data_IF_270804713972
#
_entry.id   IF_270804713972
#
_cell.length_a   1.000
_cell.length_b   1.000
_cell.length_c   1.000
_cell.angle_alpha   90.00
_cell.angle_beta   90.00
_cell.angle_gamma   90.00
#
_symmetry.space_group_name_H-M   'P 1'
#
loop_
_entity.id
_entity.type
_entity.pdbx_description
1 polymer ?
#
# COMPACT_ATOMS: atom_id res chain seq x y z
N UNK A 1 21.47 -37.02 0.20
CA UNK A 1 21.40 -35.72 -0.53
C UNK A 1 20.39 -35.83 -1.17
N UNK A 2 18.83 -34.68 -0.80
CA UNK A 2 17.50 -35.12 -1.13
C UNK A 2 17.08 -33.33 -1.51
N UNK A 3 16.85 -33.46 -2.98
CA UNK A 3 16.68 -32.16 -3.65
C UNK A 3 15.21 -32.02 -3.76
N UNK A 4 15.49 -30.51 -2.86
CA UNK A 4 13.98 -30.10 -2.72
C UNK A 4 13.56 -29.42 -4.26
N UNK A 5 12.57 -29.90 -5.12
CA UNK A 5 11.97 -28.85 -6.19
C UNK A 5 11.08 -28.55 -5.57
N UNK A 6 11.50 -27.28 -5.68
CA UNK A 6 9.77 -26.05 -5.72
C UNK A 6 8.57 -26.45 -6.45
N UNK A 7 7.51 -26.66 -6.63
CA UNK A 7 6.75 -26.08 -7.66
C UNK A 7 6.60 -24.52 -8.02
N UNK A 8 6.81 -24.74 -9.40
CA UNK A 8 6.46 -23.68 -10.23
C UNK A 8 5.00 -23.40 -10.43
N UNK A 9 4.10 -22.14 -10.14
CA UNK A 9 3.05 -21.98 -9.65
C UNK A 9 2.49 -21.59 -11.53
N UNK A 10 2.17 -22.56 -12.63
CA UNK A 10 1.97 -21.92 -13.53
C UNK A 10 0.24 -20.99 -13.43
N UNK A 11 0.15 -19.47 -13.53
CA UNK A 11 -1.09 -19.31 -13.86
C UNK A 11 -1.41 -18.87 -14.73
N UNK A 12 -2.59 -19.65 -15.42
CA UNK A 12 -3.52 -19.62 -16.45
C UNK A 12 -4.22 -18.60 -16.76
N UNK A 13 -4.24 -17.57 -17.34
CA UNK A 13 -4.92 -16.65 -17.55
C UNK A 13 -6.19 -16.61 -18.21
N UNK A 14 -7.10 -16.80 -17.47
CA UNK A 14 -8.23 -16.93 -18.93
C UNK A 14 -8.98 -15.75 -19.26
N UNK A 15 -8.61 -15.37 -20.09
CA UNK A 15 -9.18 -14.07 -21.06
C UNK A 15 -10.92 -14.28 -20.74
N UNK A 16 -11.28 -13.58 -20.20
CA UNK A 16 -12.68 -13.48 -20.28
C UNK A 16 -13.06 -11.89 -20.89
N UNK A 17 -13.28 -11.64 -22.46
CA UNK A 17 -13.72 -10.64 -23.18
C UNK A 17 -15.18 -10.30 -22.86
N UNK A 18 -15.73 -9.50 -21.99
CA UNK A 18 -16.99 -9.02 -22.05
C UNK A 18 -17.19 -7.65 -22.83
N UNK A 19 -18.15 -7.66 -23.77
CA UNK A 19 -18.62 -6.80 -24.26
C UNK A 19 -19.70 -6.21 -24.11
N UNK A 20 -18.88 -4.74 -23.97
CA UNK A 20 -20.22 -3.82 -23.40
C UNK A 20 -21.22 -3.20 -24.86
N UNK A 21 -22.40 -3.11 -24.01
CA UNK A 21 -23.19 -2.69 -25.35
C UNK A 21 -23.36 -1.11 -24.99
N UNK A 22 -23.36 -0.52 -25.90
CA UNK A 22 -23.43 1.24 -26.25
C UNK A 22 -24.40 1.64 -25.61
N UNK A 23 -25.49 2.66 -24.45
CA UNK A 23 -26.71 3.11 -24.20
C UNK A 23 -26.37 4.83 -24.73
N UNK A 24 -27.13 5.06 -25.34
CA UNK A 24 -27.06 6.78 -26.14
C UNK A 24 -28.14 6.62 -25.14
N UNK A 25 -28.05 7.62 -23.83
CA UNK A 25 -29.24 8.76 -23.61
C UNK A 25 -28.79 9.98 -23.36
N UNK A 26 -28.79 11.13 -24.51
CA UNK A 26 -28.78 12.60 -24.04
C UNK A 26 -30.31 12.81 -23.20
N UNK A 27 -29.81 13.73 -22.21
CA UNK A 27 -30.91 14.47 -21.77
C UNK A 27 -29.91 15.92 -21.50
N UNK A 28 -30.55 16.70 -21.53
CA UNK A 28 -29.86 18.20 -21.55
C UNK A 28 -30.86 19.06 -20.40
N UNK A 29 -30.83 19.47 -19.43
CA UNK A 29 -31.59 20.16 -18.66
C UNK A 29 -30.26 20.92 -18.58
N UNK A 30 -30.40 22.49 -18.77
CA UNK A 30 -29.55 23.35 -18.09
C UNK A 30 -30.51 23.99 -17.34
N UNK A 31 -29.57 24.47 -16.06
CA UNK A 31 -30.29 25.43 -15.31
C UNK A 31 -28.82 25.63 -14.49
N UNK A 32 -28.60 27.19 -14.34
CA UNK A 32 -27.65 27.88 -13.73
C UNK A 32 -27.47 27.60 -12.20
N UNK A 33 -26.17 27.58 -11.52
CA UNK A 33 -25.87 27.71 -10.64
C UNK A 33 -24.63 27.69 -10.19
N UNK A 34 -23.55 28.24 -10.78
CA UNK A 34 -21.72 28.20 -11.24
C UNK A 34 -21.55 27.99 -9.91
N UNK A 35 -21.60 26.88 -8.82
CA UNK A 35 -20.31 26.08 -8.37
C UNK A 35 -19.70 25.15 -8.71
N UNK A 36 -18.27 25.83 -9.35
CA UNK A 36 -17.13 25.15 -9.68
C UNK A 36 -16.99 24.39 -8.49
N UNK A 37 -17.59 23.26 -8.31
CA UNK A 37 -17.13 22.24 -7.24
C UNK A 37 -15.65 21.81 -7.67
N UNK A 38 -14.38 22.30 -7.44
CA UNK A 38 -13.50 22.19 -7.68
C UNK A 38 -12.94 20.94 -7.03
N UNK A 39 -12.07 20.20 -7.89
CA UNK A 39 -11.56 19.05 -8.04
C UNK A 39 -10.58 18.68 -6.40
N UNK A 40 -10.30 19.96 -5.52
CA UNK A 40 -9.73 19.49 -4.35
C UNK A 40 -10.67 19.75 -3.13
N UNK A 41 -11.41 18.78 -3.52
CA UNK A 41 -12.00 17.99 -2.11
C UNK A 41 -11.90 16.87 -2.25
N UNK A 42 -11.70 15.95 -3.07
CA UNK A 42 -11.01 14.50 -2.97
C UNK A 42 -9.53 14.39 -2.55
N UNK A 43 -8.48 15.32 -2.34
CA UNK A 43 -7.81 15.01 -2.17
C UNK A 43 -7.18 15.18 -0.52
N UNK A 44 -8.53 16.77 -0.06
CA UNK A 44 -7.90 16.97 1.13
C UNK A 44 -8.71 15.50 2.39
N UNK A 45 -9.40 14.77 1.95
CA UNK A 45 -10.07 13.56 2.95
C UNK A 45 -9.20 12.41 3.16
N UNK A 46 -8.23 12.07 1.83
CA UNK A 46 -7.39 11.03 2.03
C UNK A 46 -6.37 11.54 3.38
N UNK A 47 -6.11 12.81 3.89
CA UNK A 47 -5.26 13.62 4.57
C UNK A 47 -5.52 12.97 6.31
N UNK A 48 -6.83 12.53 6.52
CA UNK A 48 -7.17 12.34 8.38
C UNK A 48 -7.61 11.00 8.26
N UNK A 49 -7.76 9.86 8.01
CA UNK A 49 -7.84 8.80 8.08
C UNK A 49 -7.01 8.00 8.58
N UNK A 50 -6.09 7.87 9.40
CA UNK A 50 -5.88 6.75 9.98
C UNK A 50 -6.10 5.25 9.86
N UNK A 51 -5.46 4.60 8.90
CA UNK A 51 -5.80 3.27 8.82
C UNK A 51 -5.16 2.90 10.00
N UNK A 52 -5.66 1.79 10.92
CA UNK A 52 -4.82 0.85 11.60
C UNK A 52 -5.14 -0.57 11.10
N UNK A 53 -4.21 -1.41 11.30
CA UNK A 53 -4.01 -2.93 10.91
C UNK A 53 -2.82 -3.20 11.55
N UNK A 54 -2.37 -4.86 11.22
CA UNK A 54 -1.04 -5.51 11.21
C UNK A 54 0.07 -4.60 10.57
N UNK A 55 1.32 -4.84 10.91
CA UNK A 55 2.11 -4.15 10.26
C UNK A 55 3.21 -5.62 10.19
N UNK A 56 3.94 -6.36 9.04
CA UNK A 56 5.39 -6.72 9.47
C UNK A 56 6.47 -6.76 8.71
N UNK A 57 7.48 -7.17 8.72
CA UNK A 57 8.56 -6.38 8.21
C UNK A 57 9.56 -7.65 7.41
N UNK A 58 10.18 -7.35 6.71
CA UNK A 58 11.33 -7.96 5.83
C UNK A 58 12.21 -7.48 5.36
N UNK A 59 13.81 -8.57 5.23
CA UNK A 59 14.84 -7.78 4.97
C UNK A 59 15.52 -8.98 4.02
N UNK A 60 15.00 -9.98 3.27
CA UNK A 60 15.50 -10.36 2.30
C UNK A 60 15.81 -10.03 1.11
N UNK A 61 16.54 -10.09 0.03
CA UNK A 61 16.72 -9.47 -0.94
C UNK A 61 15.85 -9.92 -2.02
N UNK A 62 15.43 -8.93 -2.48
CA UNK A 62 14.51 -8.98 -3.94
C UNK A 62 14.09 -8.07 -4.44
N UNK A 63 13.64 -8.02 -5.77
CA UNK A 63 13.34 -6.68 -6.63
C UNK A 63 11.85 -5.61 -5.97
N UNK A 64 11.86 -4.96 -6.40
CA UNK A 64 10.57 -4.08 -5.82
C UNK A 64 9.70 -4.13 -7.10
N UNK A 65 8.13 -3.58 -6.78
CA UNK A 65 7.64 -3.67 -7.78
C UNK A 65 7.31 -2.24 -8.20
N UNK A 66 7.92 -1.20 -7.39
CA UNK A 66 8.14 0.13 -8.27
C UNK A 66 9.95 0.06 -9.20
N UNK A 67 10.63 -1.27 -9.29
CA UNK A 67 11.93 -1.51 -9.96
C UNK A 67 12.77 -1.37 -9.21
N UNK A 68 14.20 -1.73 -9.00
CA UNK A 68 15.38 -1.64 -8.54
C UNK A 68 15.46 -3.00 -7.79
N UNK A 69 16.42 -2.38 -6.76
CA UNK A 69 16.44 -3.86 -5.72
C UNK A 69 16.14 -2.97 -4.06
N UNK A 70 15.68 -4.00 -3.40
CA UNK A 70 15.53 -3.62 -1.80
C UNK A 70 16.55 -3.67 -1.21
N UNK A 71 16.26 -2.29 -0.35
CA UNK A 71 17.24 -2.18 0.93
C UNK A 71 16.70 -2.17 1.58
N UNK A 72 17.10 -2.90 3.08
CA UNK A 72 16.87 -3.46 4.02
C UNK A 72 17.12 -2.36 5.13
N UNK A 73 17.77 -1.64 4.57
CA UNK A 73 18.28 -0.36 5.73
C UNK A 73 17.63 0.78 4.92
N UNK A 74 17.12 1.07 4.34
CA UNK A 74 16.50 2.11 3.58
C UNK A 74 14.75 2.09 4.63
N UNK A 75 14.46 3.71 4.75
CA UNK A 75 12.79 3.77 5.51
C UNK A 75 11.89 3.72 4.24
N UNK A 76 11.68 2.43 3.90
CA UNK A 76 10.59 1.73 3.01
C UNK A 76 9.59 1.02 3.25
N UNK A 77 8.68 0.52 2.26
CA UNK A 77 7.25 -0.39 3.15
C UNK A 77 6.51 -0.74 1.57
N UNK A 78 6.12 -1.73 1.98
CA UNK A 78 5.27 -2.07 0.76
C UNK A 78 3.43 -2.20 1.10
N UNK A 79 2.72 -1.78 0.29
CA UNK A 79 1.25 -1.54 0.33
C UNK A 79 0.89 -1.56 -0.69
N UNK A 80 -0.86 -2.12 -0.65
CA UNK A 80 -1.29 -2.82 -1.57
C UNK A 80 -2.00 -1.71 -2.49
N UNK A 81 -2.21 -0.72 -2.55
CA UNK A 81 -3.09 -0.15 -3.32
C UNK A 81 -2.42 1.96 -3.26
N UNK A 82 -1.42 2.01 -2.28
CA UNK A 82 -1.03 3.43 -2.12
C UNK A 82 -0.30 3.33 -3.38
N UNK A 83 0.22 4.34 -4.26
CA UNK A 83 1.25 5.26 -5.41
C UNK A 83 2.18 5.30 -4.31
N UNK A 84 2.97 4.73 -5.68
CA UNK A 84 4.70 4.53 -5.49
C UNK A 84 5.28 5.91 -5.19
N UNK A 85 5.86 6.24 -4.49
CA UNK A 85 6.12 7.52 -3.78
C UNK A 85 5.46 8.07 -2.56
N UNK A 86 4.55 7.70 -2.26
CA UNK A 86 3.53 8.33 -1.18
C UNK A 86 4.39 7.82 0.17
N UNK A 87 4.37 9.14 0.77
CA UNK A 87 4.88 8.77 2.49
C UNK A 87 3.86 8.35 2.98
N UNK A 88 4.16 7.83 4.13
CA UNK A 88 3.70 7.75 5.34
C UNK A 88 3.82 7.30 6.54
N UNK A 89 3.57 7.92 7.87
CA UNK A 89 3.77 7.84 8.81
C UNK A 89 3.32 6.75 9.58
N UNK A 90 3.99 5.36 10.09
CA UNK A 90 3.51 4.40 10.67
C UNK A 90 3.69 4.27 12.35
N UNK A 91 2.94 4.49 13.09
CA UNK A 91 2.59 4.02 14.46
C UNK A 91 2.85 2.97 14.90
N UNK A 92 3.61 2.26 16.13
CA UNK A 92 3.33 1.71 16.87
C UNK A 92 2.27 1.55 17.62
N UNK A 93 1.01 1.08 18.13
CA UNK A 93 0.33 1.12 19.09
C UNK A 93 0.29 1.14 20.07
N UNK A 94 1.21 -0.18 20.70
CA UNK A 94 1.31 -0.39 21.82
C UNK A 94 2.96 0.03 22.94
N UNK A 95 3.41 0.57 22.37
CA UNK A 95 5.04 1.54 22.22
C UNK A 95 5.26 2.95 22.23
N UNK A 96 3.70 3.46 21.00
CA UNK A 96 3.94 4.63 20.37
C UNK A 96 4.79 5.26 19.41
N UNK A 97 5.99 4.74 19.55
CA UNK A 97 7.10 4.74 18.21
C UNK A 97 5.96 4.87 17.08
N UNK A 98 6.85 5.64 16.06
CA UNK A 98 6.38 6.61 15.33
C UNK A 98 7.59 6.69 13.50
N UNK A 99 7.67 5.88 12.85
CA UNK A 99 8.93 6.42 11.63
C UNK A 99 7.65 6.54 10.16
N UNK A 100 8.94 7.39 9.57
CA UNK A 100 7.85 7.94 8.12
C UNK A 100 9.07 6.94 6.97
N UNK A 101 8.05 6.32 6.48
CA UNK A 101 8.09 5.42 5.32
C UNK A 101 8.18 6.01 3.99
N UNK A 102 8.77 5.58 2.62
CA UNK A 102 8.33 5.49 1.58
C UNK A 102 7.39 4.13 0.73
N UNK A 103 6.20 4.38 0.18
CA UNK A 103 5.95 3.12 -0.31
C UNK A 103 6.48 3.12 -1.81
N UNK A 104 7.34 1.90 -2.24
CA UNK A 104 8.67 1.24 -3.19
C UNK A 104 7.52 0.17 -3.56
N UNK A 105 7.00 -0.85 -3.00
CA UNK A 105 6.65 -2.13 -3.15
C UNK A 105 5.08 -2.39 -2.73
N UNK A 106 4.93 -3.84 -3.86
CA UNK A 106 3.45 -4.25 -3.58
C UNK A 106 3.64 -5.47 -2.35
N UNK A 107 2.36 -5.24 -1.54
CA UNK A 107 1.81 -6.38 -0.51
C UNK A 107 1.38 -5.34 0.53
N UNK A 108 1.09 -5.97 1.95
CA UNK A 108 1.14 -7.21 2.18
C UNK A 108 -0.19 -8.37 1.45
N UNK A 109 -0.03 -9.50 0.92
CA UNK A 109 -1.22 -10.24 0.21
C UNK A 109 -1.86 -11.26 1.46
N UNK A 110 -1.37 -10.88 2.29
CA UNK A 110 -1.87 -11.91 4.23
C UNK A 110 -3.01 -11.09 4.24
N UNK A 111 -3.87 -11.65 4.89
CA UNK A 111 -5.12 -10.68 5.48
C UNK A 111 -4.92 -10.43 6.77
N UNK A 112 -5.43 -9.19 6.98
CA UNK A 112 -5.36 -8.46 8.46
C UNK A 112 -3.97 -7.97 8.41
N UNK A 113 -3.01 -8.08 8.06
CA UNK A 113 -1.55 -6.78 7.34
C UNK A 113 -2.24 -5.75 6.38
N UNK A 114 -1.73 -4.73 6.37
CA UNK A 114 -2.24 -3.51 6.16
C UNK A 114 -1.08 -3.29 5.60
N UNK A 115 -0.03 -3.01 5.80
CA UNK A 115 1.88 -2.59 5.63
C UNK A 115 2.78 -3.53 5.85
N UNK A 116 3.90 -3.75 5.49
CA UNK A 116 5.31 -4.51 5.23
C UNK A 116 6.12 -3.44 5.33
N UNK A 117 7.01 -3.58 6.62
CA UNK A 117 8.34 -2.47 6.50
C UNK A 117 9.51 -3.30 6.39
N UNK A 118 10.59 -2.08 5.90
CA UNK A 118 12.17 -2.79 5.59
C UNK A 118 12.09 -3.27 6.96
N UNK A 119 13.50 -3.97 7.69
CA UNK A 119 14.32 -3.51 8.48
C UNK A 119 14.29 -2.92 9.58
N UNK A 120 14.87 -1.52 8.55
CA UNK A 120 15.27 -0.70 9.28
C UNK A 120 14.07 -0.34 9.64
N UNK A 121 13.08 0.19 9.04
CA UNK A 121 11.92 0.85 9.31
C UNK A 121 11.37 0.42 11.04
N UNK A 122 11.08 -1.24 10.90
CA UNK A 122 10.48 -2.16 11.59
C UNK A 122 11.53 -1.97 13.04
N UNK A 123 12.94 -1.71 13.06
CA UNK A 123 13.63 -1.24 14.15
C UNK A 123 13.11 -0.13 14.70
N UNK A 124 13.21 0.96 14.15
CA UNK A 124 12.40 2.40 14.56
C UNK A 124 11.40 2.24 15.59
N UNK A 125 10.36 1.58 15.05
CA UNK A 125 9.25 1.06 15.95
C UNK A 125 9.33 0.59 17.13
N UNK A 126 10.79 -0.39 16.61
CA UNK A 126 10.73 -1.47 18.14
C UNK A 126 9.88 -2.92 17.66
N UNK A 127 9.86 -3.23 16.81
CA UNK A 127 8.86 -4.55 16.61
C UNK A 127 9.63 -5.43 15.84
N UNK A 128 10.99 -5.51 15.92
CA UNK A 128 11.48 -6.00 15.40
C UNK A 128 11.44 -7.75 15.92
N UNK A 129 11.59 -7.72 17.54
CA UNK A 129 11.29 -8.82 18.67
C UNK A 129 9.85 -9.66 18.44
N UNK A 130 8.54 -8.81 17.33
CA UNK A 130 7.84 -9.66 17.29
C UNK A 130 6.87 -10.09 16.25
N UNK A 131 8.00 -9.84 15.15
CA UNK A 131 7.62 -10.14 13.87
C UNK A 131 6.67 -9.22 13.38
N UNK A 132 5.44 -8.93 13.88
CA UNK A 132 4.07 -7.98 13.61
C UNK A 132 3.62 -7.71 14.86
N UNK A 133 3.11 -6.59 14.56
CA UNK A 133 2.41 -5.41 15.26
C UNK A 133 1.37 -4.42 14.86
N UNK A 134 0.38 -4.35 16.11
CA UNK A 134 -0.59 -3.30 15.37
C UNK A 134 -0.10 -2.01 15.64
N UNK A 135 -0.40 -1.50 14.20
CA UNK A 135 -0.05 0.32 13.77
C UNK A 135 -1.34 0.83 13.76
N UNK A 136 -1.07 1.84 13.11
CA UNK A 136 -1.56 2.95 12.95
C UNK A 136 -0.99 3.74 11.81
N UNK A 137 -1.58 4.11 10.26
CA UNK A 137 -1.08 4.37 9.51
C UNK A 137 -1.39 5.54 8.92
N UNK A 138 -0.62 6.88 8.42
CA UNK A 138 -1.47 8.02 8.09
C UNK A 138 -0.69 8.47 6.93
N UNK A 139 -1.55 8.92 5.87
CA UNK A 139 -0.91 9.39 4.53
C UNK A 139 -0.06 10.88 4.50
N UNK A 140 1.13 11.19 4.44
CA UNK A 140 1.77 12.61 4.68
C UNK A 140 1.71 13.24 3.32
N UNK A 141 1.61 12.43 1.96
CA UNK A 141 1.51 13.18 0.74
C UNK A 141 2.66 12.04 -0.01
N UNK A 142 2.78 12.62 -1.13
CA UNK A 142 3.74 12.52 -2.44
C UNK A 142 4.68 13.18 -2.95
#
# INVERSE_FOLDING_TARGET
MTLFVKPTKLFLLLFIAMSMPAAAGVSENADGDGRRYTRSHRASNLKASGQTGMASYYWQPQRLASGGQFDPNAMTAAHKTLPFGTRVRVKHLDNGRSVDVLINDRGPYIAGRVIDLSRAAASKIGMTGQGVARISMTVLGR
#
